data_IF_610677308278
#
_entry.id   IF_610677308278
#
_cell.length_a   1.000
_cell.length_b   1.000
_cell.length_c   1.000
_cell.angle_alpha   90.00
_cell.angle_beta   90.00
_cell.angle_gamma   90.00
#
_symmetry.space_group_name_H-M   'P 1'
#
loop_
_entity.id
_entity.type
_entity.pdbx_description
1 polymer ?
#
# COMPACT_ATOMS: atom_id res chain seq x y z
N UNK A 1 -50.31 22.21 16.49
CA UNK A 1 -49.99 23.62 16.33
C UNK A 1 -49.72 23.46 14.73
N UNK A 2 -50.44 24.44 14.06
CA UNK A 2 -49.66 24.60 12.40
C UNK A 2 -48.33 25.35 12.53
N UNK A 3 -47.30 24.91 11.89
CA UNK A 3 -47.12 26.50 10.92
C UNK A 3 -46.49 25.84 9.60
N UNK A 4 -46.85 26.61 8.45
CA UNK A 4 -46.56 26.67 7.31
C UNK A 4 -46.25 28.25 6.40
N UNK A 5 -45.14 28.01 6.20
CA UNK A 5 -44.54 29.30 5.46
C UNK A 5 -44.31 29.18 3.93
N UNK A 6 -44.55 30.17 3.49
CA UNK A 6 -44.57 30.34 1.65
C UNK A 6 -43.59 30.74 1.34
N UNK A 7 -43.10 30.60 0.09
CA UNK A 7 -41.93 31.71 -1.20
C UNK A 7 -40.83 32.40 -0.63
N UNK A 8 -39.96 32.90 -1.73
CA UNK A 8 -39.95 32.33 -3.02
C UNK A 8 -38.38 33.22 -3.54
N UNK A 9 -38.36 32.94 -4.89
CA UNK A 9 -37.08 32.94 -5.84
C UNK A 9 -36.85 34.40 -5.64
N UNK A 10 -35.10 34.53 -5.08
CA UNK A 10 -34.48 35.26 -5.83
C UNK A 10 -32.99 35.58 -5.20
N UNK A 11 -31.90 35.08 -5.87
CA UNK A 11 -30.70 35.62 -5.53
C UNK A 11 -29.58 34.88 -6.51
N UNK A 12 -29.63 34.68 -7.72
CA UNK A 12 -28.57 33.74 -8.51
C UNK A 12 -27.74 34.81 -9.03
N UNK A 13 -27.56 36.03 -8.13
CA UNK A 13 -26.69 36.98 -8.41
C UNK A 13 -25.69 37.35 -7.23
N UNK A 14 -25.01 36.22 -6.49
CA UNK A 14 -24.13 35.89 -5.59
C UNK A 14 -23.33 34.64 -5.71
N UNK A 15 -23.50 34.14 -6.78
CA UNK A 15 -22.69 33.19 -6.95
C UNK A 15 -21.33 32.96 -8.16
N UNK A 16 -20.74 34.58 -7.89
CA UNK A 16 -19.77 34.55 -9.23
C UNK A 16 -18.40 35.58 -7.98
N UNK A 17 -18.95 36.05 -6.87
CA UNK A 17 -17.78 36.31 -6.04
C UNK A 17 -17.47 36.00 -4.61
N UNK A 18 -17.24 34.76 -4.48
CA UNK A 18 -16.74 34.21 -3.17
C UNK A 18 -15.50 32.86 -3.09
N UNK A 19 -15.09 32.99 -3.71
CA UNK A 19 -13.91 31.89 -4.81
C UNK A 19 -12.58 31.65 -4.09
N UNK A 20 -12.38 31.61 -2.94
CA UNK A 20 -11.61 32.09 -2.30
C UNK A 20 -11.63 32.03 -0.75
N UNK A 21 -12.63 31.47 -0.47
CA UNK A 21 -12.65 30.82 0.82
C UNK A 21 -13.48 29.31 1.32
N UNK A 22 -12.56 28.87 0.50
CA UNK A 22 -13.36 27.45 0.67
C UNK A 22 -12.37 25.97 0.62
N UNK A 23 -11.18 26.28 1.51
CA UNK A 23 -10.53 25.45 2.28
C UNK A 23 -11.28 25.10 3.52
N UNK A 24 -12.06 25.87 4.23
CA UNK A 24 -12.79 26.20 5.58
C UNK A 24 -14.41 25.68 5.89
N UNK A 25 -14.80 25.56 4.79
CA UNK A 25 -16.05 24.84 4.70
C UNK A 25 -15.93 23.29 4.54
N UNK A 26 -15.93 22.36 5.13
CA UNK A 26 -16.01 21.21 5.06
C UNK A 26 -17.61 20.81 5.23
N UNK A 27 -18.20 20.83 4.13
CA UNK A 27 -19.58 21.16 4.55
C UNK A 27 -19.53 19.12 3.77
N UNK A 28 -18.67 18.57 4.29
CA UNK A 28 -19.03 17.01 3.80
C UNK A 28 -20.47 16.62 4.75
N UNK A 29 -21.65 15.99 3.77
CA UNK A 29 -22.85 16.12 3.24
C UNK A 29 -23.18 15.61 5.05
N UNK A 30 -23.64 16.55 5.49
CA UNK A 30 -24.09 16.81 6.97
C UNK A 30 -25.35 15.75 7.10
N UNK A 31 -25.92 14.82 7.40
CA UNK A 31 -27.10 14.31 7.77
C UNK A 31 -27.43 14.76 8.59
N UNK A 32 -26.71 15.12 9.68
CA UNK A 32 -27.26 16.02 11.00
C UNK A 32 -26.42 17.57 11.47
N UNK A 33 -26.87 18.25 11.87
CA UNK A 33 -26.21 19.92 11.94
C UNK A 33 -25.53 20.02 13.02
N UNK A 34 -25.00 19.10 13.94
CA UNK A 34 -24.63 19.52 15.24
C UNK A 34 -23.60 18.35 15.65
N UNK A 35 -22.53 17.72 14.55
CA UNK A 35 -21.76 16.94 14.59
C UNK A 35 -20.08 17.96 15.25
N UNK A 36 -19.46 17.74 15.88
CA UNK A 36 -17.91 18.34 16.30
C UNK A 36 -17.23 18.08 15.43
N UNK A 37 -16.94 18.46 14.03
CA UNK A 37 -15.71 18.06 13.27
C UNK A 37 -14.08 18.20 13.60
N UNK A 38 -13.34 16.72 14.01
CA UNK A 38 -12.52 16.56 14.68
C UNK A 38 -11.20 17.21 13.57
N UNK A 39 -10.25 18.16 14.15
CA UNK A 39 -9.51 18.56 13.49
C UNK A 39 -8.37 18.36 12.55
N UNK A 40 -8.64 16.48 12.80
CA UNK A 40 -7.86 15.92 11.49
C UNK A 40 -8.80 15.19 10.13
N UNK A 41 -10.20 15.72 10.30
CA UNK A 41 -10.75 15.56 9.02
C UNK A 41 -10.47 16.54 7.81
N UNK A 42 -9.78 18.04 8.21
CA UNK A 42 -9.39 18.80 7.92
C UNK A 42 -8.05 18.75 6.89
N UNK A 43 -7.40 17.43 6.79
CA UNK A 43 -5.98 16.69 7.02
C UNK A 43 -5.95 15.87 5.99
N UNK A 44 -7.06 14.93 5.88
CA UNK A 44 -6.37 13.70 5.28
C UNK A 44 -6.91 14.05 3.56
N UNK A 45 -8.07 14.06 3.54
CA UNK A 45 -8.88 14.57 1.97
C UNK A 45 -8.31 14.98 0.85
N UNK A 46 -7.49 15.72 1.16
CA UNK A 46 -7.04 17.02 0.34
C UNK A 46 -5.42 16.77 0.04
N UNK A 47 -4.76 15.99 0.81
CA UNK A 47 -3.00 16.52 0.48
C UNK A 47 -2.39 15.67 -0.82
N UNK A 48 -2.11 16.75 -1.51
CA UNK A 48 -1.30 16.62 -2.51
C UNK A 48 -0.76 15.19 -2.66
N UNK A 49 -0.75 14.27 -3.81
CA UNK A 49 0.48 13.11 -3.74
C UNK A 49 1.89 14.09 -4.09
N UNK A 50 2.70 12.64 -3.84
CA UNK A 50 3.85 13.21 -3.90
C UNK A 50 4.17 12.94 -5.50
N UNK A 51 5.20 13.93 -6.34
CA UNK A 51 5.53 14.29 -7.35
C UNK A 51 6.78 13.16 -7.21
N UNK A 52 8.07 13.89 -5.86
CA UNK A 52 9.17 12.93 -6.13
C UNK A 52 9.16 12.30 -4.97
N UNK A 53 9.17 11.19 -4.68
CA UNK A 53 9.41 11.15 -3.29
C UNK A 53 10.91 11.04 -2.30
N UNK A 54 11.35 11.01 -2.90
CA UNK A 54 13.25 11.34 -2.41
C UNK A 54 13.12 12.56 -2.08
N UNK A 55 12.63 13.75 -2.65
CA UNK A 55 12.82 15.12 -1.98
C UNK A 55 11.95 15.73 -1.58
N UNK A 56 10.92 14.75 -1.28
CA UNK A 56 9.14 15.06 -0.60
C UNK A 56 8.61 16.22 -1.46
N UNK A 57 8.29 16.48 -3.09
CA UNK A 57 7.74 17.04 -3.22
C UNK A 57 6.64 16.88 -3.71
N UNK A 58 5.56 17.23 -4.19
CA UNK A 58 4.13 17.21 -4.38
C UNK A 58 3.30 18.07 -5.66
N UNK A 59 2.56 16.85 -6.13
CA UNK A 59 1.48 17.26 -6.84
C UNK A 59 1.42 19.15 -6.87
N UNK A 60 1.35 20.24 -7.50
CA UNK A 60 0.99 21.46 -7.56
C UNK A 60 0.02 21.53 -8.99
N UNK A 61 -1.30 21.68 -9.12
CA UNK A 61 -2.33 22.12 -9.89
C UNK A 61 -1.91 23.32 -10.90
N UNK A 62 -1.68 23.43 -12.41
CA UNK A 62 -1.28 24.72 -12.98
C UNK A 62 -2.40 25.79 -12.40
N UNK A 63 -1.61 26.81 -12.27
CA UNK A 63 -2.27 28.26 -11.33
C UNK A 63 -2.27 28.55 -9.94
N UNK A 64 -1.79 26.89 -9.24
CA UNK A 64 -2.06 27.46 -7.83
C UNK A 64 -0.52 27.38 -7.09
N UNK A 65 -0.62 28.23 -5.80
CA UNK A 65 0.28 27.82 -5.31
C UNK A 65 1.26 26.37 -4.59
N UNK A 66 2.79 26.31 -4.64
CA UNK A 66 3.27 25.41 -4.34
C UNK A 66 2.62 24.62 -3.24
N UNK A 67 2.26 23.17 -3.43
CA UNK A 67 1.40 22.23 -3.01
C UNK A 67 1.90 22.09 -1.51
N UNK A 68 1.81 22.17 -0.16
CA UNK A 68 2.30 21.32 0.91
C UNK A 68 0.92 20.37 1.24
N UNK A 69 1.53 19.57 2.46
CA UNK A 69 1.14 18.77 3.15
C UNK A 69 -0.43 19.12 3.51
N UNK A 70 -1.12 19.99 3.13
CA UNK A 70 -2.63 21.14 3.53
C UNK A 70 -3.21 21.13 2.47
N UNK A 71 -2.90 21.37 1.87
CA UNK A 71 -3.27 22.20 -0.01
C UNK A 71 -4.90 20.99 -0.26
N UNK A 72 -5.05 21.86 -0.76
CA UNK A 72 -6.79 20.79 -1.12
C UNK A 72 -7.04 21.19 -2.79
N UNK A 73 -5.93 21.41 -3.48
CA UNK A 73 -6.35 22.12 -4.89
C UNK A 73 -6.82 20.88 -6.07
N UNK A 74 -6.66 19.58 -5.30
CA UNK A 74 -6.86 18.53 -6.79
C UNK A 74 -8.31 17.78 -6.47
N UNK A 75 -9.21 18.61 -5.18
CA UNK A 75 -10.41 17.56 -4.98
C UNK A 75 -11.37 18.47 -6.23
N UNK A 76 -12.03 17.01 -6.71
CA UNK A 76 -12.99 16.67 -7.47
C UNK A 76 -14.40 15.77 -6.76
N UNK A 77 -15.51 16.74 -6.18
CA UNK A 77 -16.87 15.89 -6.23
C UNK A 77 -17.45 15.19 -7.14
N UNK A 78 -17.34 14.14 -7.23
CA UNK A 78 -18.36 13.38 -8.32
C UNK A 78 -19.73 13.87 -8.33
N UNK A 79 -20.42 14.16 -9.80
CA UNK A 79 -21.72 14.84 -9.46
C UNK A 79 -22.65 13.94 -9.10
N UNK A 80 -22.57 11.95 -8.87
CA UNK A 80 -23.72 11.66 -8.52
C UNK A 80 -23.14 10.52 -7.14
N UNK A 81 -23.20 10.77 -5.95
CA UNK A 81 -22.90 9.32 -5.46
C UNK A 81 -23.27 7.98 -5.48
N UNK A 82 -22.89 7.10 -5.89
CA UNK A 82 -23.36 5.69 -5.88
C UNK A 82 -24.44 5.78 -4.43
N UNK A 83 -25.43 4.94 -4.95
CA UNK A 83 -26.27 4.82 -3.72
C UNK A 83 -25.76 3.64 -2.40
N UNK A 84 -24.62 3.11 -2.80
CA UNK A 84 -24.03 2.54 -1.33
C UNK A 84 -21.97 2.17 -1.62
N UNK A 85 -21.37 2.13 -1.13
CA UNK A 85 -20.02 2.02 -1.28
C UNK A 85 -19.84 0.37 -0.95
N UNK A 86 -19.30 0.02 -2.57
CA UNK A 86 -19.02 -1.32 -2.35
C UNK A 86 -17.52 -1.50 -2.85
N UNK A 87 -16.57 -0.38 -2.76
CA UNK A 87 -14.86 -0.60 -1.88
C UNK A 87 -15.16 -0.18 -0.49
N UNK A 88 -14.83 -1.68 0.28
CA UNK A 88 -15.01 -1.05 1.72
C UNK A 88 -13.47 -1.16 2.19
N UNK A 89 -12.50 -1.41 1.16
CA UNK A 89 -10.77 -1.34 1.43
C UNK A 89 -10.91 0.19 2.36
N UNK A 90 -9.67 0.07 2.92
CA UNK A 90 -9.29 1.13 3.89
C UNK A 90 -7.77 0.79 3.87
N UNK A 91 -7.05 1.73 3.64
CA UNK A 91 -5.36 1.71 4.09
C UNK A 91 -5.06 1.10 5.23
N UNK A 92 -3.93 0.36 5.31
CA UNK A 92 -3.30 -0.32 6.26
C UNK A 92 -4.20 -1.26 7.25
N UNK A 93 -5.83 -1.73 6.25
CA UNK A 93 -6.00 -2.64 6.62
C UNK A 93 -5.44 -4.09 7.43
N UNK A 94 -5.30 -4.42 8.46
CA UNK A 94 -5.06 -6.04 8.36
C UNK A 94 -6.08 -6.88 8.82
N UNK A 95 -6.21 -8.29 8.36
CA UNK A 95 -7.39 -9.17 8.67
C UNK A 95 -8.98 -8.92 9.97
N UNK A 96 -7.78 -8.39 10.87
CA UNK A 96 -9.14 -7.81 11.97
C UNK A 96 -9.76 -6.62 12.26
N UNK A 97 -9.28 -6.09 11.20
CA UNK A 97 -9.74 -4.61 10.82
C UNK A 97 -10.87 -4.74 9.78
N UNK A 98 -11.25 -5.77 9.27
CA UNK A 98 -12.48 -6.07 8.30
C UNK A 98 -13.75 -6.48 9.41
N UNK A 99 -13.43 -6.67 10.74
CA UNK A 99 -14.56 -6.71 11.43
C UNK A 99 -14.68 -6.47 12.66
N UNK A 100 -13.54 -5.85 12.91
CA UNK A 100 -13.48 -4.86 14.57
C UNK A 100 -12.81 -3.63 14.27
N UNK A 101 -13.74 -2.37 14.41
CA UNK A 101 -13.02 -1.11 14.32
C UNK A 101 -12.36 -0.43 16.14
N UNK A 102 -12.76 -1.17 17.17
CA UNK A 102 -12.76 -0.96 18.84
C UNK A 102 -11.86 -2.11 19.03
N UNK A 103 -11.26 -2.78 18.48
CA UNK A 103 -10.46 -4.02 19.25
C UNK A 103 -8.82 -3.16 19.62
N UNK A 104 -8.06 -3.45 20.56
CA UNK A 104 -6.50 -2.81 20.56
C UNK A 104 -6.09 -3.70 20.00
N UNK A 105 -5.96 -4.66 19.43
CA UNK A 105 -5.21 -4.91 18.35
C UNK A 105 -5.29 -5.37 16.80
N UNK A 106 -7.01 -3.75 16.41
CA UNK A 106 -6.97 -3.73 15.53
C UNK A 106 -6.12 -2.19 14.90
N UNK A 107 -6.03 -1.81 13.92
CA UNK A 107 -5.92 -0.80 13.23
C UNK A 107 -6.62 0.31 12.57
N UNK A 108 -7.95 0.43 13.20
CA UNK A 108 -8.58 1.32 12.49
C UNK A 108 -8.40 3.14 12.28
N UNK A 109 -8.08 3.44 11.32
CA UNK A 109 -7.61 4.88 11.29
C UNK A 109 -8.71 5.82 10.88
N UNK A 110 -8.10 7.28 10.83
CA UNK A 110 -9.29 8.31 10.41
C UNK A 110 -9.81 8.02 9.02
N UNK A 111 -9.29 7.25 8.25
CA UNK A 111 -10.11 6.74 7.16
C UNK A 111 -10.66 5.94 6.83
N UNK A 112 -10.95 5.00 7.87
CA UNK A 112 -12.04 3.85 8.60
C UNK A 112 -13.31 4.81 8.91
N UNK A 113 -13.21 5.87 9.58
CA UNK A 113 -13.82 6.21 10.08
C UNK A 113 -14.93 7.43 8.64
N UNK A 114 -14.47 8.15 8.03
CA UNK A 114 -14.17 8.53 6.66
C UNK A 114 -15.15 7.93 5.37
N UNK A 115 -14.26 6.50 5.60
CA UNK A 115 -14.83 5.66 3.81
C UNK A 115 -16.05 4.99 4.70
N UNK A 116 -16.66 4.56 6.29
CA UNK A 116 -17.26 3.74 6.22
C UNK A 116 -18.27 4.26 7.45
N UNK A 117 -18.10 4.95 7.22
CA UNK A 117 -19.06 6.26 8.72
C UNK A 117 -19.30 5.33 10.08
N UNK A 118 -18.14 4.64 10.71
CA UNK A 118 -17.88 4.14 11.70
C UNK A 118 -18.21 2.86 11.70
N UNK A 119 -18.48 2.02 10.87
CA UNK A 119 -18.77 0.80 10.33
C UNK A 119 -17.55 -0.09 10.02
N UNK A 120 -17.56 -1.42 10.44
CA UNK A 120 -16.73 -1.79 9.64
C UNK A 120 -16.49 -2.36 8.47
N UNK A 121 -15.36 -2.79 7.91
CA UNK A 121 -15.39 -2.71 6.50
C UNK A 121 -16.23 -4.11 6.08
N UNK A 122 -16.54 -5.47 6.38
CA UNK A 122 -17.59 -5.93 6.71
C UNK A 122 -19.36 -5.77 6.81
N UNK A 123 -19.20 -4.76 7.84
CA UNK A 123 -20.88 -4.06 8.36
C UNK A 123 -21.14 -3.63 6.83
N UNK A 124 -20.10 -2.90 6.20
CA UNK A 124 -19.98 -2.07 4.49
C UNK A 124 -20.58 -2.81 3.92
N UNK A 125 -19.92 -3.64 3.61
CA UNK A 125 -20.66 -4.68 2.87
C UNK A 125 -21.65 -5.47 2.94
N UNK A 126 -21.91 -5.93 4.16
CA UNK A 126 -23.55 -6.65 4.27
C UNK A 126 -24.37 -5.71 3.92
N UNK A 127 -24.60 -4.34 4.46
CA UNK A 127 -25.65 -3.04 4.17
C UNK A 127 -25.84 -2.92 2.51
N UNK A 128 -24.47 -3.45 1.86
CA UNK A 128 -24.52 -3.18 -0.11
C UNK A 128 -25.15 -4.36 -0.32
N UNK A 129 -25.53 -5.38 0.29
CA UNK A 129 -25.96 -6.34 -0.08
C UNK A 129 -25.77 -7.48 -1.43
N UNK A 130 -24.13 -7.78 -1.32
CA UNK A 130 -23.12 -8.09 -2.44
C UNK A 130 -23.50 -9.08 -2.89
N UNK A 131 -23.81 -9.42 -4.57
CA UNK A 131 -24.14 -11.13 -5.03
C UNK A 131 -22.65 -11.34 -5.36
N UNK A 132 -21.37 -10.24 -5.24
CA UNK A 132 -20.10 -11.32 -5.66
C UNK A 132 -18.61 -10.62 -4.87
N UNK A 133 -18.52 -11.21 -3.94
CA UNK A 133 -17.47 -10.74 -2.99
C UNK A 133 -15.95 -10.95 -3.19
N UNK A 134 -14.88 -10.22 -3.65
CA UNK A 134 -13.48 -10.31 -3.88
C UNK A 134 -12.94 -9.79 -2.34
N UNK A 135 -12.36 -10.34 -2.09
CA UNK A 135 -11.32 -10.20 -0.49
C UNK A 135 -9.32 -10.35 -0.79
N UNK A 136 -8.95 -9.07 -0.76
CA UNK A 136 -7.45 -8.81 -0.98
C UNK A 136 -6.96 -8.72 0.62
N UNK A 137 -6.57 -9.20 1.26
CA UNK A 137 -6.46 -9.10 2.64
C UNK A 137 -5.20 -10.11 3.03
N UNK A 138 -4.48 -9.27 4.43
CA UNK A 138 -3.72 -10.13 5.17
C UNK A 138 -2.41 -9.66 4.18
N UNK A 139 -1.63 -8.54 3.65
CA UNK A 139 -0.51 -8.17 3.23
C UNK A 139 -0.05 -7.40 4.25
N UNK A 140 -0.56 -6.47 4.95
CA UNK A 140 -0.26 -5.73 6.41
C UNK A 140 0.09 -6.62 7.21
N UNK A 141 -0.75 -7.67 7.65
CA UNK A 141 -0.17 -8.57 8.95
C UNK A 141 1.00 -8.89 8.76
N UNK A 142 1.90 -8.71 7.53
CA UNK A 142 3.24 -8.82 7.68
C UNK A 142 3.97 -7.66 7.17
N UNK A 143 3.45 -6.78 6.22
CA UNK A 143 4.24 -5.96 5.53
C UNK A 143 4.98 -4.81 6.43
N UNK A 144 4.34 -4.47 7.82
CA UNK A 144 4.39 -3.51 8.97
C UNK A 144 5.90 -4.00 9.68
N UNK A 145 6.18 -5.07 9.52
CA UNK A 145 7.42 -6.40 10.30
C UNK A 145 8.65 -5.69 9.42
N UNK A 146 8.52 -5.68 7.90
CA UNK A 146 9.07 -5.57 6.51
C UNK A 146 9.44 -4.17 6.37
N UNK A 147 8.39 -3.36 6.56
CA UNK A 147 8.93 -1.78 6.21
C UNK A 147 8.98 -0.89 7.63
N UNK A 148 9.15 -1.16 8.85
CA UNK A 148 9.24 -0.80 10.47
C UNK A 148 10.60 -0.20 9.60
N UNK A 149 10.20 1.19 10.24
CA UNK A 149 10.95 2.36 10.47
C UNK A 149 12.26 2.10 11.35
N UNK A 150 12.01 1.44 12.54
CA UNK A 150 12.91 1.07 13.84
C UNK A 150 14.01 -0.16 13.67
N UNK A 151 13.24 -1.28 13.27
CA UNK A 151 13.61 -2.12 12.76
C UNK A 151 13.12 -2.82 11.51
N UNK A 152 13.38 -2.80 10.21
CA UNK A 152 12.61 -4.30 9.46
C UNK A 152 13.05 -4.87 9.75
N UNK A 153 11.80 -5.64 9.26
CA UNK A 153 12.45 -7.42 9.58
C UNK A 153 11.91 -7.78 10.96
N UNK A 154 11.22 -6.56 11.99
CA UNK A 154 10.73 -7.10 13.30
C UNK A 154 9.91 -7.73 13.19
N UNK A 155 10.49 -9.12 13.79
CA UNK A 155 9.39 -10.18 13.70
C UNK A 155 7.71 -10.35 14.59
N UNK A 156 8.49 -9.12 16.11
CA UNK A 156 7.05 -9.54 16.85
C UNK A 156 6.16 -8.66 16.20
N UNK A 157 5.80 -7.36 15.16
CA UNK A 157 4.96 -6.99 14.18
C UNK A 157 3.75 -7.93 13.01
N UNK A 158 4.90 -9.49 13.14
CA UNK A 158 4.38 -10.27 12.31
C UNK A 158 2.86 -10.60 12.89
N UNK A 159 1.90 -10.97 12.61
CA UNK A 159 0.77 -11.20 12.99
C UNK A 159 0.89 -12.99 13.60
N UNK A 160 0.79 -13.18 14.65
CA UNK A 160 0.99 -15.13 14.95
C UNK A 160 0.75 -15.64 13.82
N UNK A 161 1.04 -16.98 13.03
CA UNK A 161 0.22 -17.86 12.06
C UNK A 161 -1.00 -18.02 12.87
N UNK A 162 -1.05 -18.48 13.77
CA UNK A 162 -2.89 -18.96 14.62
C UNK A 162 -3.11 -17.82 14.82
N UNK A 163 -3.05 -16.66 15.16
CA UNK A 163 -4.30 -15.70 15.34
C UNK A 163 -4.42 -15.60 13.73
N UNK A 164 -3.80 -15.45 13.05
CA UNK A 164 -3.77 -14.78 11.36
C UNK A 164 -4.94 -15.72 10.74
N UNK A 165 -4.88 -17.00 11.33
CA UNK A 165 -5.51 -18.12 10.79
C UNK A 165 -7.20 -17.78 11.46
N UNK A 166 -7.17 -17.73 12.96
CA UNK A 166 -8.25 -17.82 13.69
C UNK A 166 -9.39 -16.36 13.50
N UNK A 167 -8.35 -15.12 12.60
CA UNK A 167 -9.15 -13.96 12.23
C UNK A 167 -9.74 -14.08 10.88
N UNK A 168 -8.59 -15.21 9.75
CA UNK A 168 -9.23 -15.16 8.78
C UNK A 168 -10.68 -16.35 8.74
N UNK A 169 -10.49 -17.15 9.30
CA UNK A 169 -12.06 -17.88 9.71
C UNK A 169 -12.84 -17.13 10.13
N UNK A 170 -12.90 -16.12 11.20
CA UNK A 170 -13.83 -15.08 11.20
C UNK A 170 -14.34 -13.96 10.32
N UNK A 171 -13.32 -13.09 9.20
CA UNK A 171 -13.46 -12.79 8.65
C UNK A 171 -14.27 -13.35 7.03
N UNK A 172 -13.96 -14.95 6.87
CA UNK A 172 -14.86 -15.63 5.73
C UNK A 172 -16.30 -16.02 5.91
N UNK A 173 -16.35 -16.00 7.06
CA UNK A 173 -17.78 -16.37 8.39
C UNK A 173 -18.49 -15.05 7.99
N UNK A 174 -18.11 -13.57 7.71
CA UNK A 174 -18.82 -12.37 7.64
C UNK A 174 -19.07 -12.52 6.20
N UNK A 175 -18.13 -12.93 5.25
CA UNK A 175 -18.25 -13.34 3.97
C UNK A 175 -19.38 -13.99 3.34
N UNK A 176 -19.42 -15.11 4.09
CA UNK A 176 -20.80 -16.22 3.72
C UNK A 176 -21.95 -16.19 4.74
N UNK A 177 -21.66 -15.48 5.69
CA UNK A 177 -23.44 -14.61 6.15
C UNK A 177 -24.36 -13.46 5.53
N UNK A 178 -22.95 -12.97 4.35
CA UNK A 178 -23.72 -11.98 3.81
C UNK A 178 -24.48 -12.58 2.30
N UNK A 179 -23.83 -14.26 2.20
CA UNK A 179 -24.60 -15.04 0.99
C UNK A 179 -24.65 -14.27 -0.55
N UNK A 180 -23.41 -14.13 -0.51
CA UNK A 180 -22.89 -13.58 -2.45
C UNK A 180 -22.73 -14.87 -3.13
N UNK A 181 -23.50 -14.65 -4.18
CA UNK A 181 -23.28 -15.96 -5.52
C UNK A 181 -21.84 -16.47 -5.94
N UNK A 182 -21.17 -15.98 -5.11
CA UNK A 182 -19.59 -16.25 -5.36
C UNK A 182 -18.72 -15.48 -4.57
N UNK A 183 -17.55 -15.61 -4.51
CA UNK A 183 -16.57 -14.82 -3.69
C UNK A 183 -15.15 -15.38 -4.25
N UNK A 184 -14.19 -14.77 -4.64
CA UNK A 184 -12.71 -15.12 -4.74
C UNK A 184 -11.88 -14.14 -3.40
N UNK A 185 -11.04 -15.51 -3.37
CA UNK A 185 -9.68 -14.98 -1.91
C UNK A 185 -8.29 -14.73 -2.86
N UNK A 186 -7.82 -13.09 -2.65
CA UNK A 186 -6.76 -13.04 -3.52
C UNK A 186 -5.25 -13.30 -2.16
N UNK A 187 -4.45 -14.41 -2.43
CA UNK A 187 -3.50 -14.25 -1.72
C UNK A 187 -2.77 -12.93 -1.09
N UNK A 188 -2.07 -13.42 -0.49
CA UNK A 188 -1.17 -12.43 -0.01
C UNK A 188 0.28 -11.99 -1.17
N UNK A 189 0.30 -10.92 -1.21
CA UNK A 189 2.03 -10.67 -2.15
C UNK A 189 3.30 -11.00 -1.51
N UNK A 190 3.95 -11.34 -2.12
CA UNK A 190 5.55 -11.51 -1.38
C UNK A 190 5.97 -10.00 -0.74
N UNK A 191 6.05 -9.70 0.14
CA UNK A 191 6.98 -8.20 0.75
C UNK A 191 8.04 -8.15 0.89
N UNK A 192 8.56 -9.68 0.46
CA UNK A 192 9.58 -9.27 0.99
C UNK A 192 10.59 -9.03 -0.50
N UNK A 193 9.82 -9.10 -2.08
CA UNK A 193 10.51 -9.09 -3.05
C UNK A 193 10.15 -7.56 -3.55
N UNK A 194 9.63 -6.58 -2.70
CA UNK A 194 8.93 -5.28 -3.41
C UNK A 194 10.55 -4.59 -3.53
N UNK A 195 10.35 -3.70 -4.55
CA UNK A 195 10.99 -2.42 -5.25
C UNK A 195 11.46 -1.31 -3.91
N UNK A 196 10.72 -1.54 -2.98
CA UNK A 196 11.10 -0.47 -1.27
C UNK A 196 12.19 -1.20 -1.10
N UNK A 197 13.02 -2.53 -0.86
CA UNK A 197 14.19 -3.14 -0.70
C UNK A 197 14.77 -3.11 -2.02
N UNK A 198 16.65 -3.26 -1.64
CA UNK A 198 17.54 -3.51 -2.38
C UNK A 198 18.07 -4.45 -1.99
N UNK A 199 18.61 -5.98 -2.70
CA UNK A 199 19.28 -6.71 -1.83
C UNK A 199 21.07 -5.88 -1.22
N UNK A 200 21.24 -6.99 -0.24
CA UNK A 200 23.07 -6.30 -0.23
C UNK A 200 23.62 -6.53 -1.44
N UNK A 201 23.15 -7.54 -2.05
CA UNK A 201 24.04 -8.26 -3.49
C UNK A 201 24.38 -7.35 -4.16
N UNK A 202 22.88 -6.51 -4.64
CA UNK A 202 22.67 -5.43 -5.12
C UNK A 202 23.34 -4.18 -4.90
N UNK A 203 24.00 -3.72 -3.82
CA UNK A 203 24.72 -3.00 -3.24
C UNK A 203 26.14 -3.58 -3.73
N UNK A 204 26.35 -3.98 -3.28
CA UNK A 204 28.01 -5.27 -3.32
C UNK A 204 28.36 -5.10 -4.93
N UNK A 205 26.97 -5.04 -6.08
CA UNK A 205 27.34 -5.59 -7.30
C UNK A 205 27.33 -3.87 -7.89
N UNK A 206 26.81 -2.97 -7.70
CA UNK A 206 26.93 -1.48 -7.92
C UNK A 206 28.62 -0.95 -7.97
N UNK A 207 28.91 -1.22 -6.61
CA UNK A 207 30.38 -0.69 -5.85
C UNK A 207 31.69 -1.73 -7.02
N UNK A 208 31.21 -2.53 -7.50
CA UNK A 208 32.04 -3.34 -8.30
C UNK A 208 32.08 -3.04 -9.43
N UNK A 209 31.07 -2.21 -9.70
CA UNK A 209 30.77 -1.94 -11.63
C UNK A 209 30.32 -3.10 -12.31
N UNK A 210 29.34 -4.19 -11.86
CA UNK A 210 28.79 -5.40 -11.80
C UNK A 210 27.26 -4.78 -12.20
N UNK A 211 26.47 -3.92 -11.95
CA UNK A 211 25.15 -3.36 -11.74
C UNK A 211 25.48 -2.05 -12.44
N UNK A 212 23.96 -1.69 -12.62
CA UNK A 212 23.48 -0.08 -12.61
C UNK A 212 23.06 0.48 -11.56
N UNK A 213 23.08 1.69 -11.02
CA UNK A 213 24.29 2.40 -11.54
C UNK A 213 25.92 1.85 -11.82
N UNK A 214 26.40 2.03 -12.17
CA UNK A 214 28.34 1.44 -11.83
C UNK A 214 28.81 1.92 -10.98
N UNK A 215 28.71 3.09 -10.41
CA UNK A 215 29.44 3.57 -9.22
C UNK A 215 28.36 4.58 -8.13
N UNK A 216 28.83 4.35 -7.03
CA UNK A 216 28.23 5.06 -5.75
C UNK A 216 29.05 6.18 -5.23
N UNK A 217 29.03 7.40 -4.91
CA UNK A 217 29.51 8.38 -4.01
C UNK A 217 30.93 7.79 -3.31
N UNK A 218 32.02 8.77 -3.59
CA UNK A 218 33.34 7.91 -3.17
C UNK A 218 33.38 7.99 -2.00
N UNK A 219 32.70 8.29 -1.04
CA UNK A 219 32.40 7.85 0.54
C UNK A 219 31.87 7.51 0.37
N UNK A 220 30.72 6.64 -0.12
CA UNK A 220 29.87 5.60 0.23
C UNK A 220 31.17 4.31 -0.21
N UNK A 221 30.99 3.25 1.10
CA UNK A 221 31.36 2.18 0.91
C UNK A 221 30.45 1.20 1.32
N UNK A 222 30.67 -0.69 0.49
CA UNK A 222 30.03 -1.16 0.89
C UNK A 222 30.75 -2.72 1.39
N UNK A 223 30.32 -3.31 2.48
CA UNK A 223 31.09 -4.09 3.20
C UNK A 223 31.08 -5.43 2.35
N UNK A 224 32.40 -6.13 2.60
CA UNK A 224 32.30 -7.61 1.78
C UNK A 224 31.22 -8.39 1.87
N UNK A 225 31.01 -8.46 3.41
CA UNK A 225 29.33 -9.43 3.64
C UNK A 225 28.43 -9.49 3.16
N UNK A 226 28.19 -8.02 2.11
CA UNK A 226 26.89 -7.88 1.29
C UNK A 226 27.64 -8.49 -0.34
N UNK A 227 28.53 -9.28 -0.34
CA UNK A 227 28.46 -9.42 -1.47
C UNK A 227 27.17 -11.28 -1.65
N UNK A 228 27.23 -11.79 -2.93
CA UNK A 228 26.69 -13.02 -3.12
C UNK A 228 27.01 -14.08 -2.04
N UNK A 229 26.37 -14.84 -1.60
CA UNK A 229 27.09 -16.35 -1.04
C UNK A 229 27.81 -16.66 -2.23
N UNK A 230 27.53 -16.95 -3.44
CA UNK A 230 28.44 -17.69 -4.47
C UNK A 230 29.10 -17.03 -4.71
N UNK A 231 30.13 -15.86 -4.10
CA UNK A 231 31.32 -15.61 -4.27
C UNK A 231 32.50 -16.41 -3.81
N UNK A 232 31.75 -16.70 -2.62
CA UNK A 232 32.84 -17.66 -1.63
C UNK A 232 33.24 -16.80 -0.67
N UNK A 233 33.24 -15.64 -0.05
CA UNK A 233 33.75 -14.79 0.32
C UNK A 233 33.80 -14.64 1.81
N UNK A 234 34.18 -14.90 3.07
CA UNK A 234 33.64 -15.34 4.43
C UNK A 234 32.83 -14.25 4.69
N UNK A 235 31.23 -15.26 5.43
CA UNK A 235 30.61 -14.15 5.81
C UNK A 235 29.63 -13.52 4.51
N UNK A 236 29.90 -13.86 3.05
CA UNK A 236 28.75 -13.35 2.39
C UNK A 236 27.25 -13.76 2.42
N UNK A 237 26.72 -12.84 2.53
CA UNK A 237 24.94 -12.80 2.57
C UNK A 237 24.30 -12.05 1.94
N UNK A 238 24.81 -11.06 1.12
CA UNK A 238 23.94 -9.96 -0.01
C UNK A 238 22.88 -10.83 -0.20
N UNK A 239 22.50 -11.50 -0.46
CA UNK A 239 21.13 -12.42 -1.58
C UNK A 239 20.29 -12.30 -0.46
N UNK A 240 20.18 -12.44 0.80
CA UNK A 240 19.35 -12.46 1.60
C UNK A 240 19.26 -11.32 3.10
N UNK A 241 19.90 -10.33 2.48
CA UNK A 241 19.86 -9.02 3.44
C UNK A 241 19.04 -8.36 2.63
N UNK A 242 18.08 -8.01 3.05
CA UNK A 242 17.28 -6.33 2.18
C UNK A 242 17.44 -5.24 2.98
N UNK A 243 17.76 -4.36 2.00
CA UNK A 243 18.55 -2.96 2.25
C UNK A 243 17.01 -2.03 2.00
N UNK A 244 16.18 -1.42 2.99
CA UNK A 244 15.35 -0.53 2.52
C UNK A 244 15.70 0.80 2.07
N UNK A 245 14.83 1.21 1.13
CA UNK A 245 15.66 2.44 0.28
C UNK A 245 15.82 3.85 1.02
N UNK A 246 14.69 3.71 1.99
CA UNK A 246 15.27 4.84 3.23
C UNK A 246 16.24 4.88 3.73
N UNK A 247 16.35 3.92 4.10
CA UNK A 247 17.94 3.72 4.99
C UNK A 247 18.92 3.92 3.69
N UNK A 248 18.79 2.81 2.37
CA UNK A 248 20.09 3.53 1.77
C UNK A 248 20.18 4.55 0.94
N UNK A 249 19.22 5.02 0.58
CA UNK A 249 19.33 6.66 0.16
C UNK A 249 19.80 7.30 1.25
N UNK A 250 19.92 7.33 2.67
CA UNK A 250 20.11 8.12 3.63
C UNK A 250 21.94 8.25 4.13
N UNK A 251 21.75 6.86 3.50
CA UNK A 251 23.46 6.71 3.48
C UNK A 251 24.05 7.43 2.34
N UNK A 252 23.58 7.11 1.08
CA UNK A 252 23.91 7.51 -0.05
C UNK A 252 23.72 9.27 -0.20
N UNK A 253 22.80 9.82 0.16
CA UNK A 253 22.79 11.15 0.69
C UNK A 253 23.66 11.74 1.40
N UNK A 254 24.10 11.01 2.62
CA UNK A 254 24.70 11.35 3.54
C UNK A 254 26.53 11.45 3.08
N UNK A 255 26.76 10.40 2.16
CA UNK A 255 28.40 10.41 1.24
C UNK A 255 27.96 11.33 0.21
N UNK A 256 27.24 11.78 -0.47
CA UNK A 256 27.15 12.65 -1.70
C UNK A 256 27.54 14.42 -1.09
N UNK A 257 28.11 15.25 -1.94
CA UNK A 257 28.37 16.75 -1.79
C UNK A 257 26.88 17.10 -1.16
N UNK A 258 26.36 17.78 -0.87
CA UNK A 258 27.42 19.25 0.29
C UNK A 258 27.84 17.84 1.50
N UNK A 259 26.76 17.17 1.74
CA UNK A 259 27.37 16.63 3.24
C UNK A 259 28.52 15.75 3.32
N UNK A 260 29.37 14.92 2.49
CA UNK A 260 30.68 14.47 2.36
C UNK A 260 30.86 13.74 3.68
N UNK A 261 29.53 12.85 4.16
CA UNK A 261 29.89 12.62 4.93
C UNK A 261 30.16 10.81 5.30
N UNK A 262 31.59 10.04 5.21
CA UNK A 262 31.71 9.19 5.42
C UNK A 262 30.69 7.84 5.81
N UNK A 263 30.29 6.87 4.83
CA UNK A 263 29.63 6.10 5.37
C UNK A 263 29.89 4.30 4.58
N UNK A 264 29.41 3.59 5.32
CA UNK A 264 29.50 2.24 5.26
C UNK A 264 28.00 1.36 5.15
N UNK A 265 27.49 0.68 4.15
CA UNK A 265 26.56 0.05 4.20
C UNK A 265 27.18 -1.67 4.58
N UNK A 266 26.99 -2.04 5.77
CA UNK A 266 27.42 -3.58 6.35
C UNK A 266 26.01 -4.39 6.38
N UNK A 267 26.26 -5.62 6.11
CA UNK A 267 25.32 -6.41 5.83
C UNK A 267 25.24 -7.30 7.09
N UNK A 268 25.67 -7.04 8.05
CA UNK A 268 26.02 -7.96 9.51
C UNK A 268 24.16 -7.84 10.08
N UNK A 269 24.41 -9.09 11.61
CA UNK A 269 23.13 -8.83 11.97
C UNK A 269 22.81 -7.94 13.12
N UNK A 270 23.73 -7.04 13.62
CA UNK A 270 24.06 -6.03 14.39
C UNK A 270 23.34 -4.90 13.73
N UNK A 271 23.12 -4.81 12.45
CA UNK A 271 22.52 -3.75 11.52
C UNK A 271 20.84 -3.40 11.91
N UNK A 272 20.20 -2.76 13.20
CA UNK A 272 18.89 -3.24 12.72
C UNK A 272 18.39 -1.97 12.04
N UNK A 273 19.23 -1.84 10.66
CA UNK A 273 18.05 -0.97 10.01
C UNK A 273 18.01 -1.83 8.51
N UNK A 274 18.59 -3.13 7.96
CA UNK A 274 18.36 -3.74 7.28
C UNK A 274 17.54 -5.20 7.35
N UNK A 275 16.80 -5.72 6.75
CA UNK A 275 16.47 -6.95 6.61
C UNK A 275 17.27 -7.84 6.90
N UNK A 276 17.60 -8.58 8.28
CA UNK A 276 18.45 -9.80 8.29
C UNK A 276 18.05 -11.16 7.90
N UNK A 277 18.94 -12.36 7.00
CA UNK A 277 18.61 -13.35 7.00
C UNK A 277 17.46 -14.70 8.01
N UNK A 278 17.70 -14.20 9.06
CA UNK A 278 16.99 -14.66 10.36
C UNK A 278 15.58 -14.40 10.00
N UNK A 279 15.45 -12.44 10.01
CA UNK A 279 14.30 -12.07 9.57
C UNK A 279 13.25 -12.24 8.87
N UNK A 280 14.24 -12.46 7.28
CA UNK A 280 13.54 -12.76 6.09
C UNK A 280 12.93 -13.95 6.21
N UNK A 281 13.79 -15.17 6.63
CA UNK A 281 12.88 -16.11 6.55
C UNK A 281 11.70 -16.31 7.46
N UNK A 282 11.67 -15.36 8.68
CA UNK A 282 10.30 -15.26 9.77
C UNK A 282 9.33 -14.42 8.70
N UNK A 283 9.38 -13.36 7.64
CA UNK A 283 8.85 -13.13 7.12
C UNK A 283 7.81 -14.05 6.38
N UNK A 284 9.56 -14.53 4.91
CA UNK A 284 8.68 -15.59 4.13
C UNK A 284 7.91 -16.48 4.89
N UNK A 285 7.93 -16.98 5.49
CA UNK A 285 7.63 -18.28 6.54
C UNK A 285 5.90 -17.75 7.08
N UNK A 286 5.94 -16.31 7.25
CA UNK A 286 4.56 -15.80 7.52
C UNK A 286 3.53 -16.07 6.61
N UNK A 287 4.16 -15.44 5.09
CA UNK A 287 4.26 -15.25 3.90
C UNK A 287 3.13 -16.36 3.86
N UNK A 288 4.27 -17.58 3.55
CA UNK A 288 3.61 -18.92 3.12
C UNK A 288 2.29 -19.45 3.67
N UNK A 289 2.58 -19.37 4.87
CA UNK A 289 1.49 -20.05 6.08
C UNK A 289 0.40 -19.06 5.69
N UNK A 290 -0.20 -17.91 5.61
CA UNK A 290 -0.90 -16.94 4.76
C UNK A 290 -1.39 -17.40 3.86
N UNK A 291 -0.94 -17.91 2.78
CA UNK A 291 -1.61 -17.88 1.65
C UNK A 291 -1.79 -19.10 1.80
N UNK A 292 -1.29 -20.05 2.26
CA UNK A 292 -1.62 -21.89 2.63
C UNK A 292 -3.35 -21.81 3.18
N UNK A 293 -3.24 -21.02 4.54
CA UNK A 293 -4.72 -21.01 4.69
C UNK A 293 -5.58 -20.16 4.26
N UNK A 294 -5.04 -19.17 3.37
CA UNK A 294 -6.24 -18.67 2.49
C UNK A 294 -6.97 -19.43 1.59
N UNK A 295 -5.90 -20.24 0.72
CA UNK A 295 -6.08 -21.25 -0.38
C UNK A 295 -7.19 -22.33 0.58
N UNK A 296 -6.63 -22.88 1.69
CA UNK A 296 -7.49 -23.70 2.44
C UNK A 296 -9.22 -23.33 2.91
N UNK A 297 -9.24 -22.26 2.94
CA UNK A 297 -10.49 -21.45 3.04
C UNK A 297 -11.05 -20.79 1.49
N UNK A 298 -10.46 -20.91 0.77
CA UNK A 298 -11.77 -20.83 -0.74
C UNK A 298 -12.00 -22.28 -1.13
N UNK A 299 -11.37 -23.36 -0.63
CA UNK A 299 -11.68 -24.45 -0.78
C UNK A 299 -12.83 -24.91 0.20
N UNK A 300 -12.51 -24.57 1.13
CA UNK A 300 -13.46 -24.94 2.52
C UNK A 300 -15.01 -24.01 2.04
N UNK A 301 -14.69 -23.05 1.33
CA UNK A 301 -16.46 -22.32 0.89
C UNK A 301 -16.69 -22.57 -0.55
N UNK A 302 -16.06 -23.62 -1.20
CA UNK A 302 -16.34 -23.88 -2.51
C UNK A 302 -15.77 -22.21 -3.68
N UNK A 303 -15.29 -21.39 -2.75
CA UNK A 303 -14.72 -20.06 -3.51
C UNK A 303 -13.36 -20.13 -4.53
N UNK A 304 -13.20 -19.26 -5.21
CA UNK A 304 -12.00 -19.07 -5.66
C UNK A 304 -10.60 -18.78 -5.23
N UNK A 305 -9.55 -18.91 -5.28
CA UNK A 305 -8.53 -18.19 -4.83
C UNK A 305 -7.74 -18.07 -5.91
N UNK A 306 -7.22 -16.82 -6.14
CA UNK A 306 -6.08 -16.53 -7.15
C UNK A 306 -4.89 -16.30 -6.36
N UNK A 307 -3.53 -16.71 -6.60
CA UNK A 307 -2.73 -16.23 -6.43
C UNK A 307 -1.93 -14.79 -7.25
N UNK A 308 -1.56 -13.81 -6.23
CA UNK A 308 -1.05 -12.83 -7.01
C UNK A 308 0.11 -13.19 -7.45
N UNK A 309 0.98 -13.85 -6.75
CA UNK A 309 3.03 -13.82 -6.84
C UNK A 309 3.31 -14.25 -7.97
N UNK A 310 2.64 -15.32 -8.90
CA UNK A 310 3.36 -15.62 -9.65
C UNK A 310 3.23 -14.76 -11.60
N UNK A 311 2.31 -13.35 -11.50
CA UNK A 311 2.15 -12.51 -11.62
C UNK A 311 2.73 -11.45 -11.48
N UNK A 312 3.40 -11.22 -10.23
CA UNK A 312 3.71 -10.26 -9.72
C UNK A 312 5.32 -10.59 -9.75
N UNK A 313 5.77 -11.97 -9.97
CA UNK A 313 7.15 -12.22 -9.91
C UNK A 313 7.58 -12.42 -11.73
N UNK A 314 6.88 -12.47 -12.59
CA UNK A 314 6.99 -12.59 -13.82
C UNK A 314 7.17 -11.06 -14.48
N UNK A 315 6.32 -9.74 -13.80
CA UNK A 315 6.92 -8.46 -13.48
C UNK A 315 8.45 -8.02 -13.25
N UNK A 316 9.04 -8.82 -12.56
CA UNK A 316 10.13 -9.06 -11.54
C UNK A 316 11.46 -9.27 -12.44
N UNK A 317 11.11 -10.40 -13.30
CA UNK A 317 11.56 -10.62 -14.58
C UNK A 317 11.95 -9.43 -15.56
N UNK A 318 11.17 -8.40 -15.40
CA UNK A 318 11.56 -7.04 -16.05
C UNK A 318 12.14 -6.07 -16.06
N UNK A 319 13.88 -5.85 -15.94
CA UNK A 319 14.32 -4.65 -15.12
C UNK A 319 13.63 -2.98 -15.23
N UNK A 320 13.07 -2.95 -16.30
CA UNK A 320 12.07 -1.83 -16.57
C UNK A 320 10.81 -1.66 -15.28
N UNK A 321 9.78 -2.97 -15.63
CA UNK A 321 8.88 -3.14 -14.86
C UNK A 321 9.22 -3.03 -13.23
N UNK A 322 10.26 -3.84 -12.94
CA UNK A 322 10.47 -3.31 -11.83
C UNK A 322 12.18 -3.46 -11.66
N UNK A 323 12.95 -2.20 -10.82
CA UNK A 323 13.89 -1.95 -11.02
C UNK A 323 14.77 -2.65 -9.38
N UNK A 324 15.62 -3.32 -9.60
CA UNK A 324 16.53 -4.05 -9.09
C UNK A 324 17.13 -3.16 -7.95
N UNK A 325 17.23 -1.55 -8.32
CA UNK A 325 17.77 -0.33 -7.58
C UNK A 325 17.39 0.77 -8.05
N UNK A 326 16.45 1.73 -7.21
CA UNK A 326 15.67 2.63 -7.92
C UNK A 326 16.25 3.80 -7.88
N UNK A 327 15.95 4.26 -9.07
CA UNK A 327 16.63 5.86 -9.55
C UNK A 327 16.28 6.98 -8.56
N UNK A 328 17.72 6.94 -7.77
CA UNK A 328 17.50 8.42 -6.37
C UNK A 328 17.06 9.37 -7.05
N UNK A 329 16.42 10.20 -6.42
CA UNK A 329 17.09 12.07 -6.19
C UNK A 329 15.54 12.13 -7.70
N UNK A 330 15.09 11.01 -8.56
CA UNK A 330 14.06 10.90 -10.25
C UNK A 330 12.48 11.95 -9.06
N UNK A 331 12.02 12.41 -9.89
CA UNK A 331 10.26 12.54 -9.89
C UNK A 331 9.65 10.83 -9.63
N UNK A 332 8.50 11.11 -9.15
CA UNK A 332 7.38 9.40 -9.72
C UNK A 332 7.24 9.67 -10.60
N UNK A 333 7.18 10.68 -11.96
CA UNK A 333 6.98 10.10 -13.33
C UNK A 333 8.15 9.68 -13.60
N UNK A 334 9.12 9.25 -13.45
CA UNK A 334 10.70 9.07 -14.24
C UNK A 334 10.19 7.43 -13.53
N UNK A 335 9.19 7.15 -13.14
CA UNK A 335 9.03 5.64 -12.48
C UNK A 335 10.47 5.34 -11.82
N UNK A 336 10.87 5.58 -10.69
CA UNK A 336 12.30 5.37 -9.97
C UNK A 336 12.29 4.24 -9.34
N UNK A 337 10.77 3.18 -9.31
CA UNK A 337 11.08 1.98 -8.74
C UNK A 337 10.59 0.88 -10.14
N UNK A 338 10.67 1.22 -11.00
CA UNK A 338 10.04 1.04 -12.45
C UNK A 338 8.43 1.18 -12.61
N UNK A 339 7.98 0.41 -14.18
CA UNK A 339 6.60 0.93 -14.35
C UNK A 339 5.63 -0.08 -13.62
N UNK A 340 6.29 -1.45 -12.98
CA UNK A 340 4.92 -2.18 -12.27
C UNK A 340 4.18 -1.65 -10.77
N UNK A 341 5.33 -0.50 -10.28
CA UNK A 341 4.71 -0.34 -8.63
C UNK A 341 4.99 1.24 -8.77
N UNK A 342 4.09 2.04 -7.43
CA UNK A 342 3.80 3.56 -7.61
C UNK A 342 5.13 3.48 -6.80
N UNK A 343 4.89 5.00 -6.73
CA UNK A 343 6.67 5.89 -6.43
C UNK A 343 6.57 5.51 -4.82
N UNK A 344 5.83 4.61 -4.16
CA UNK A 344 6.48 4.55 -2.62
C UNK A 344 7.27 2.53 -2.57
N UNK A 345 7.25 2.45 -3.92
CA UNK A 345 8.16 1.01 -4.04
C UNK A 345 7.31 -0.17 -3.13
N UNK A 346 6.03 0.01 -3.08
CA UNK A 346 4.96 -0.96 -2.60
C UNK A 346 4.15 -1.25 -3.10
N UNK A 347 3.13 -0.47 -3.63
CA UNK A 347 1.62 -0.47 -4.09
C UNK A 347 2.05 -1.02 -5.37
N UNK A 348 1.33 -2.11 -5.95
CA UNK A 348 1.62 -2.09 -7.52
C UNK A 348 0.82 -0.72 -8.40
N UNK A 349 1.33 -0.38 -9.18
CA UNK A 349 0.60 0.61 -10.57
C UNK A 349 -0.79 0.32 -10.94
N UNK A 350 -1.15 1.49 -11.59
CA UNK A 350 -2.41 0.82 -12.15
C UNK A 350 -2.39 0.44 -13.21
N UNK A 351 -1.18 0.33 -13.75
CA UNK A 351 -1.13 -0.98 -14.92
C UNK A 351 -0.94 -2.50 -14.17
N UNK A 352 -0.34 -2.41 -13.15
CA UNK A 352 -0.38 -3.35 -12.41
C UNK A 352 -1.47 -4.03 -11.75
N UNK A 353 -2.13 -3.34 -11.23
CA UNK A 353 -3.75 -3.42 -10.88
C UNK A 353 -4.32 -3.93 -11.87
N UNK A 354 -4.51 -3.23 -13.18
CA UNK A 354 -5.46 -3.80 -14.43
C UNK A 354 -4.87 -5.00 -15.09
N UNK A 355 -3.64 -5.21 -14.67
CA UNK A 355 -3.41 -6.91 -14.89
C UNK A 355 -3.69 -7.81 -14.37
N UNK A 356 -3.71 -7.64 -12.49
CA UNK A 356 -3.82 -8.75 -11.83
C UNK A 356 -5.54 -8.16 -11.58
N UNK A 357 -6.54 -7.34 -12.25
CA UNK A 357 -7.92 -7.16 -12.22
C UNK A 357 -7.89 -8.41 -13.97
N UNK A 358 -7.63 -8.59 -14.74
CA UNK A 358 -7.44 -9.43 -15.67
C UNK A 358 -7.32 -10.44 -15.22
N UNK A 359 -6.44 -11.01 -14.36
CA UNK A 359 -6.28 -12.29 -14.35
C UNK A 359 -7.28 -12.70 -13.31
N UNK A 360 -8.03 -11.75 -12.35
CA UNK A 360 -8.68 -11.72 -11.29
C UNK A 360 -10.37 -12.34 -12.16
N UNK A 361 -10.14 -11.56 -13.22
CA UNK A 361 -11.61 -11.86 -14.41
C UNK A 361 -11.30 -13.27 -14.88
N UNK A 362 -10.49 -13.52 -15.38
CA UNK A 362 -9.95 -14.87 -15.85
C UNK A 362 -10.41 -16.07 -14.92
N UNK A 363 -10.09 -15.86 -13.82
CA UNK A 363 -10.61 -16.94 -13.02
C UNK A 363 -12.09 -16.83 -12.00
N UNK A 364 -12.46 -15.96 -11.99
CA UNK A 364 -13.69 -15.68 -11.85
C UNK A 364 -14.79 -16.21 -13.20
N UNK A 365 -13.78 -15.67 -14.24
CA UNK A 365 -15.25 -16.41 -15.05
C UNK A 365 -15.59 -17.99 -15.53
N UNK A 366 -13.71 -18.56 -14.91
CA UNK A 366 -13.76 -20.14 -15.26
C UNK A 366 -14.18 -20.53 -14.20
N UNK A 367 -14.10 -20.32 -12.98
CA UNK A 367 -15.05 -21.15 -11.92
C UNK A 367 -16.62 -20.72 -11.57
N UNK A 368 -16.89 -19.06 -12.12
CA UNK A 368 -17.98 -19.23 -12.09
C UNK A 368 -19.65 -19.13 -13.42
N UNK A 369 -17.96 -20.17 -14.25
CA UNK A 369 -18.98 -19.83 -15.47
C UNK A 369 -19.78 -18.58 -16.03
N UNK A 370 -18.82 -17.12 -15.78
CA UNK A 370 -19.71 -15.76 -16.01
C UNK A 370 -19.06 -15.35 -16.97
N UNK A 371 -19.57 -14.39 -17.59
CA UNK A 371 -19.52 -13.23 -19.08
C UNK A 371 -18.64 -11.84 -18.59
N UNK A 372 -17.54 -12.02 -17.44
CA UNK A 372 -17.47 -10.13 -17.12
C UNK A 372 -16.58 -10.01 -18.67
N UNK A 373 -16.66 -8.66 -19.16
CA UNK A 373 -15.61 -8.44 -20.27
C UNK A 373 -14.60 -7.97 -19.34
N UNK A 374 -13.16 -7.58 -20.85
CA UNK A 374 -12.04 -7.55 -20.82
C UNK A 374 -12.12 -5.70 -19.80
N UNK A 375 -11.32 -5.53 -19.44
CA UNK A 375 -11.09 -4.23 -18.63
C UNK A 375 -9.99 -3.83 -19.57
N UNK A 376 -10.56 -2.64 -19.81
CA UNK A 376 -10.40 -1.44 -21.46
C UNK A 376 -8.99 -1.01 -20.94
#
# INVERSE_FOLDING_TARGET
>A
MRLMLWTKRSSAALLGLLLVAACHNDELNRPFADTPVDPLFARYVSMPPYTNVFTRTRLTPPGFPASTDSSCYLRAIPSIPPPYISNTAVPSAEVLDIYKNVDTAANPNALTQFFLGGLTQAQMMAKAQPTFVSVWIGNNDVLGAATSSTNPGDSSKITPVAVFQSRYDSMTSFVAAAKPKGAVLIGVGNVTDLPFFSAGATYWAIKNKLALPDTFPTLFTVSSNCAPAATGIPGARGDTVLVPFPYGAALLVAASPPNNQPRNLDCSDSVVAIVTPPELRRLVGAFLAYNAHIAAQATAHQWEYLDPNPTLDSLRTVPTAVRPFPRLGQPCSANPFGTAFSCDGVHPSAASQKLIAQKLREAINAAYSTAIPAIP
#
